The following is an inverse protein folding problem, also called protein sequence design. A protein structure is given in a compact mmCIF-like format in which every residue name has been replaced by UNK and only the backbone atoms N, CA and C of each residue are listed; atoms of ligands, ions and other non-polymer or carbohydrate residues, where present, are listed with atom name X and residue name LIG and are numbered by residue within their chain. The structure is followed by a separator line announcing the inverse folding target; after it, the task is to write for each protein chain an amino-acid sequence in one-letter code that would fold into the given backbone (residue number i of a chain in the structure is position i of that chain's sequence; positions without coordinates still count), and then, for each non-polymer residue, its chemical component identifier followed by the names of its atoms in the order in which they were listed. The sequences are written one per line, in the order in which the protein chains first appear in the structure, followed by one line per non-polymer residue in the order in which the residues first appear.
data_IF_529443666336
#
_entry.id   IF_529443666336
#
_cell.length_a   1.000
_cell.length_b   1.000
_cell.length_c   1.000
_cell.angle_alpha   90.00
_cell.angle_beta   90.00
_cell.angle_gamma   90.00
#
_symmetry.space_group_name_H-M   'P 1'
#
loop_
_entity.id
_entity.type
_entity.pdbx_description
1 polymer ?
#
# COMPACT_ATOMS: atom_id res chain seq x y z
N UNK A 1 24.38 5.64 -9.84
CA UNK A 1 23.84 4.69 -9.14
C UNK A 1 22.27 5.31 -8.81
N UNK A 2 21.34 5.20 -9.20
CA UNK A 2 20.10 5.99 -8.92
C UNK A 2 19.33 5.53 -7.82
N UNK A 3 19.78 6.57 -6.98
CA UNK A 3 18.78 6.98 -5.60
C UNK A 3 17.44 6.28 -6.16
N UNK A 4 17.12 5.34 -5.52
CA UNK A 4 15.45 5.31 -5.78
C UNK A 4 15.28 5.66 -4.49
N UNK A 5 14.27 7.36 -4.19
CA UNK A 5 14.03 7.37 -2.95
C UNK A 5 12.42 6.01 -2.56
N UNK A 6 12.70 5.24 -2.33
CA UNK A 6 11.80 4.41 -1.92
C UNK A 6 11.03 4.71 -0.49
N UNK A 7 10.47 5.77 -0.67
CA UNK A 7 9.02 6.11 0.56
C UNK A 7 8.50 5.28 0.82
N UNK A 8 8.77 4.37 2.06
CA UNK A 8 8.11 3.66 2.86
C UNK A 8 7.48 3.57 3.59
N UNK A 9 6.01 2.64 3.39
CA UNK A 9 4.86 3.32 4.34
C UNK A 9 4.59 1.85 5.08
N UNK A 10 4.23 1.52 6.42
CA UNK A 10 3.93 0.40 7.45
C UNK A 10 2.53 -0.18 6.77
N UNK A 11 2.06 -0.85 6.64
CA UNK A 11 1.08 -1.55 6.06
C UNK A 11 0.41 -2.12 7.15
N UNK A 12 -0.81 -1.21 7.49
CA UNK A 12 -1.82 -1.64 8.74
C UNK A 12 -2.19 -2.80 9.16
N UNK A 13 -2.40 -3.73 8.32
CA UNK A 13 -3.02 -4.93 7.83
C UNK A 13 -1.83 -5.98 8.41
N UNK A 14 -0.64 -6.38 7.62
CA UNK A 14 0.33 -6.99 7.79
C UNK A 14 0.97 -6.89 8.84
N UNK A 15 1.60 -4.97 9.22
CA UNK A 15 2.37 -4.53 10.07
C UNK A 15 4.02 -4.60 9.62
N UNK A 16 4.01 -5.27 7.97
CA UNK A 16 5.09 -4.70 7.39
C UNK A 16 5.41 -3.68 7.22
N UNK A 17 6.70 -3.07 6.85
CA UNK A 17 7.27 -2.13 5.71
C UNK A 17 7.35 -2.48 4.51
N UNK A 18 6.76 -1.63 3.37
CA UNK A 18 6.75 -1.81 2.17
C UNK A 18 6.79 -0.38 1.16
N UNK A 19 7.36 -0.96 0.02
CA UNK A 19 7.85 0.77 -0.90
C UNK A 19 6.07 1.11 -0.98
N UNK A 20 6.06 2.57 -1.02
CA UNK A 20 4.69 3.50 -1.46
C UNK A 20 4.04 2.52 -3.11
N UNK A 21 5.40 2.57 -3.84
CA UNK A 21 4.99 1.50 -4.99
C UNK A 21 3.57 0.20 -4.70
N UNK A 22 3.98 -0.48 -3.73
CA UNK A 22 3.56 -1.74 -2.84
C UNK A 22 2.11 -0.93 -2.41
N UNK A 23 1.38 -0.01 -2.19
CA UNK A 23 0.20 0.11 -2.04
C UNK A 23 -0.65 1.08 -3.27
N UNK A 24 -1.60 0.35 -3.59
CA UNK A 24 -2.60 0.41 -4.09
C UNK A 24 -3.29 2.04 -3.79
N UNK A 25 -2.87 3.21 -4.90
CA UNK A 25 -3.25 4.42 -5.11
C UNK A 25 -4.81 5.04 -5.32
N UNK A 26 -4.92 5.20 -3.80
CA UNK A 26 -6.37 6.02 -3.61
C UNK A 26 -6.48 7.44 -3.55
N UNK A 27 -7.76 8.08 -4.36
CA UNK A 27 -7.34 9.22 -4.50
C UNK A 27 -8.22 9.95 -3.70
N UNK A 28 -9.19 8.77 -2.48
CA UNK A 28 -10.19 9.33 -2.05
C UNK A 28 -9.61 9.74 -0.51
N UNK A 29 -8.29 8.86 -0.60
CA UNK A 29 -7.20 9.17 0.52
C UNK A 29 -6.59 10.57 0.69
N UNK A 30 -6.47 11.07 2.08
CA UNK A 30 -5.39 12.23 2.25
C UNK A 30 -3.88 12.18 1.37
N UNK A 31 -3.43 11.01 1.64
CA UNK A 31 -2.19 10.08 1.07
C UNK A 31 -1.86 9.97 -0.10
N UNK A 32 -3.71 9.89 -0.91
CA UNK A 32 -3.46 9.34 -2.15
C UNK A 32 -3.34 8.25 -1.95
N UNK A 33 -2.93 6.95 -0.90
CA UNK A 33 -2.40 5.35 -0.86
C UNK A 33 -3.49 5.26 0.29
N UNK A 34 -3.42 3.69 -0.06
CA UNK A 34 -4.43 2.84 0.91
C UNK A 34 -3.58 2.47 2.23
N UNK A 35 -4.36 2.53 3.12
CA UNK A 35 -3.62 2.10 4.24
C UNK A 35 -2.99 1.08 4.25
N UNK A 36 -3.25 -0.33 3.49
CA UNK A 36 -2.25 -1.37 3.34
C UNK A 36 -2.09 -1.42 2.11
N UNK A 37 -1.26 -2.68 1.95
CA UNK A 37 -0.44 -3.24 1.04
C UNK A 37 -1.14 -3.56 -0.27
N UNK A 38 -0.62 -3.54 -1.70
CA UNK A 38 -1.96 -4.03 -2.15
C UNK A 38 -2.00 -5.78 -2.44
N UNK A 39 -0.97 -6.61 -1.65
CA UNK A 39 -1.72 -7.72 -1.11
C UNK A 39 -2.39 -8.07 -0.26
N UNK A 40 -2.55 -6.83 0.67
CA UNK A 40 -3.62 -7.49 1.52
C UNK A 40 -4.96 -6.20 0.48
N UNK A 41 -4.91 -5.53 0.02
CA UNK A 41 -5.84 -5.57 -0.70
C UNK A 41 -6.47 -6.11 -1.37
N UNK A 42 -5.63 -6.92 -2.13
CA UNK A 42 -6.17 -8.41 -2.92
C UNK A 42 -6.89 -8.68 -2.08
N UNK A 43 -6.75 -9.17 -0.89
CA UNK A 43 -7.46 -10.09 -0.07
C UNK A 43 -8.97 -9.52 0.51
N UNK A 44 -9.11 -8.01 0.88
CA UNK A 44 -9.79 -7.54 0.94
C UNK A 44 -11.26 -7.74 -0.37
N UNK A 45 -10.48 -7.53 -1.50
CA UNK A 45 -11.25 -7.28 -2.56
C UNK A 45 -12.01 -8.62 -2.57
N UNK A 46 -11.31 -9.81 -2.61
CA UNK A 46 -11.76 -10.98 -2.60
C UNK A 46 -12.67 -11.78 -1.29
N UNK A 47 -12.70 -11.03 -0.53
CA UNK A 47 -13.89 -10.84 0.28
C UNK A 47 -15.25 -10.44 -0.20
N UNK A 48 -14.98 -9.17 -0.77
CA UNK A 48 -16.38 -8.72 -1.39
C UNK A 48 -17.42 -9.14 -2.37
N UNK A 49 -16.96 -10.49 -2.93
CA UNK A 49 -17.18 -11.10 -3.66
C UNK A 49 -18.42 -12.44 -3.43
#
# INVERSE_FOLDING_TARGET
MARKSTVFKRCQRCGEEKSLSDFYRNRRKSDGHNGICQTCQAIVNKNNR
#
